data_IF_891170981848
#
_entry.id   IF_891170981848
#
_cell.length_a   1.000
_cell.length_b   1.000
_cell.length_c   1.000
_cell.angle_alpha   90.00
_cell.angle_beta   90.00
_cell.angle_gamma   90.00
#
_symmetry.space_group_name_H-M   'P 1'
#
loop_
_entity.id
_entity.type
_entity.pdbx_description
1 polymer ?
#
# COMPACT_ATOMS: atom_id res chain seq x y z
N UNK A 1 -2.45 -12.32 -11.14
CA UNK A 1 -2.48 -12.13 -9.99
C UNK A 1 -2.07 -12.82 -8.62
N UNK A 2 -1.97 -14.49 -8.92
CA UNK A 2 -1.07 -15.52 -8.65
C UNK A 2 0.51 -15.08 -8.56
N UNK A 3 1.02 -14.24 -9.45
CA UNK A 3 2.59 -13.92 -9.40
C UNK A 3 2.55 -13.12 -8.27
N UNK A 4 2.07 -11.84 -8.59
CA UNK A 4 2.19 -9.99 -7.72
C UNK A 4 1.81 -11.02 -6.25
N UNK A 5 0.80 -11.75 -5.96
CA UNK A 5 0.80 -12.23 -4.31
C UNK A 5 1.82 -12.84 -4.00
N UNK A 6 2.28 -14.40 -4.82
CA UNK A 6 3.74 -14.86 -4.56
C UNK A 6 4.87 -13.91 -4.49
N UNK A 7 4.80 -12.96 -4.97
CA UNK A 7 6.51 -12.17 -4.94
C UNK A 7 6.04 -11.55 -3.71
N UNK A 8 5.11 -10.58 -3.17
CA UNK A 8 4.58 -10.01 -1.49
C UNK A 8 5.03 -10.80 -1.05
N UNK A 9 4.88 -12.13 -1.15
CA UNK A 9 4.86 -12.98 0.19
C UNK A 9 6.49 -13.47 0.13
N UNK A 10 6.96 -13.82 -0.68
CA UNK A 10 8.64 -13.88 -0.66
C UNK A 10 8.90 -12.79 -0.35
N UNK A 11 9.12 -11.52 -0.87
CA UNK A 11 9.48 -10.52 -0.25
C UNK A 11 9.81 -10.21 1.50
N UNK A 12 8.03 -10.31 2.01
CA UNK A 12 7.60 -10.25 2.93
C UNK A 12 8.59 -11.18 3.79
N UNK A 13 8.39 -12.46 3.17
CA UNK A 13 9.48 -13.52 4.41
C UNK A 13 10.59 -13.01 4.04
N UNK A 14 11.16 -12.69 3.16
CA UNK A 14 12.78 -12.60 2.95
C UNK A 14 13.54 -11.19 4.13
N UNK A 15 12.52 -10.92 4.93
CA UNK A 15 13.28 -10.10 5.94
C UNK A 15 13.66 -10.82 7.39
N UNK A 16 12.96 -12.09 7.10
CA UNK A 16 13.35 -12.43 8.46
C UNK A 16 15.22 -13.39 8.29
N UNK A 17 15.79 -13.06 6.74
CA UNK A 17 16.82 -13.06 6.57
C UNK A 17 17.35 -14.32 6.05
N UNK A 18 16.25 -15.24 5.47
CA UNK A 18 16.72 -16.60 5.67
C UNK A 18 16.06 -16.62 3.93
N UNK A 19 16.79 -17.50 3.54
CA UNK A 19 15.90 -17.83 1.97
C UNK A 19 15.06 -18.16 1.54
N UNK A 20 14.09 -17.83 0.83
CA UNK A 20 13.03 -18.42 0.34
C UNK A 20 12.40 -18.57 -0.71
N UNK A 21 11.81 -19.81 -0.51
CA UNK A 21 11.55 -20.06 -1.91
C UNK A 21 9.76 -20.14 -1.64
N UNK A 22 9.03 -19.95 -3.09
CA UNK A 22 7.92 -19.56 -3.13
C UNK A 22 7.23 -20.36 -4.34
N UNK A 23 5.98 -21.03 -3.63
CA UNK A 23 5.65 -22.06 -4.28
C UNK A 23 4.25 -21.96 -4.47
N UNK A 24 3.35 -22.14 -5.97
CA UNK A 24 2.01 -21.91 -6.05
C UNK A 24 1.56 -23.32 -6.55
N UNK A 25 0.61 -24.08 -5.98
CA UNK A 25 -0.37 -24.73 -6.62
C UNK A 25 -1.86 -24.40 -7.50
N UNK A 26 -1.88 -24.77 -8.45
CA UNK A 26 -3.04 -24.50 -8.82
C UNK A 26 -4.04 -25.53 -8.98
N UNK A 27 -4.91 -25.74 -7.65
CA UNK A 27 -5.72 -26.92 -7.92
C UNK A 27 -6.35 -27.09 -9.24
N UNK A 28 -7.43 -26.23 -9.74
CA UNK A 28 -7.71 -26.32 -11.41
C UNK A 28 -6.86 -27.07 -12.36
N UNK A 29 -5.90 -26.89 -12.57
CA UNK A 29 -4.84 -27.47 -13.44
C UNK A 29 -3.83 -28.80 -13.24
N UNK A 30 -4.05 -28.47 -11.67
CA UNK A 30 -3.29 -29.57 -11.12
C UNK A 30 -1.90 -29.41 -10.95
N UNK A 31 -1.27 -27.85 -11.19
CA UNK A 31 0.40 -27.87 -11.61
C UNK A 31 0.71 -26.84 -10.51
N UNK A 32 2.02 -27.29 -9.96
CA UNK A 32 3.10 -26.80 -9.41
C UNK A 32 3.88 -25.70 -9.96
N UNK A 33 3.72 -24.25 -9.65
CA UNK A 33 5.02 -23.41 -10.27
C UNK A 33 5.50 -22.77 -9.01
N UNK A 34 6.79 -22.77 -9.35
CA UNK A 34 8.08 -21.78 -8.54
C UNK A 34 8.22 -20.52 -8.86
N UNK A 35 8.47 -19.64 -7.93
CA UNK A 35 8.67 -18.14 -8.21
C UNK A 35 10.26 -18.29 -8.39
N UNK A 36 10.75 -17.90 -9.38
CA UNK A 36 12.47 -17.61 -9.87
C UNK A 36 12.84 -16.88 -9.20
N UNK A 37 13.87 -16.45 -9.59
CA UNK A 37 14.77 -15.13 -9.22
C UNK A 37 14.90 -14.18 -10.16
N UNK A 38 14.46 -14.13 -11.09
CA UNK A 38 14.10 -13.37 -11.77
C UNK A 38 12.88 -12.70 -11.78
N UNK A 39 11.86 -13.22 -10.68
CA UNK A 39 10.36 -13.18 -10.52
C UNK A 39 9.65 -13.89 -11.88
N UNK A 40 10.07 -14.59 -12.55
CA UNK A 40 9.24 -15.02 -13.33
C UNK A 40 8.54 -16.35 -12.84
N UNK A 41 7.26 -17.37 -12.76
CA UNK A 41 6.85 -18.20 -12.89
C UNK A 41 7.25 -19.42 -13.22
N UNK A 42 7.95 -20.33 -12.91
CA UNK A 42 8.09 -21.61 -13.88
C UNK A 42 7.32 -23.00 -13.54
N UNK A 43 7.39 -23.81 -14.50
CA UNK A 43 6.65 -25.12 -13.53
C UNK A 43 7.74 -25.93 -12.95
N UNK A 44 7.39 -26.34 -11.86
CA UNK A 44 8.01 -27.04 -10.95
C UNK A 44 6.83 -28.81 -10.87
N UNK A 45 7.84 -29.59 -10.97
CA UNK A 45 7.50 -31.12 -10.27
C UNK A 45 7.36 -31.45 -8.42
N UNK A 46 6.85 -31.79 -7.96
CA UNK A 46 6.41 -32.05 -6.47
C UNK A 46 8.17 -32.98 -6.32
N UNK A 47 8.64 -33.75 -7.36
CA UNK A 47 10.14 -33.90 -6.99
C UNK A 47 11.10 -33.23 -6.49
N UNK A 48 11.19 -32.07 -7.27
CA UNK A 48 11.89 -31.24 -7.42
C UNK A 48 11.26 -29.85 -6.07
N UNK A 49 10.34 -29.96 -5.67
CA UNK A 49 9.87 -29.32 -4.40
C UNK A 49 10.41 -30.20 -3.25
N UNK A 50 10.46 -31.25 -2.80
CA UNK A 50 10.55 -32.13 -2.10
C UNK A 50 12.27 -32.26 -2.10
N UNK A 51 12.47 -32.39 -3.29
CA UNK A 51 14.63 -31.91 -3.06
C UNK A 51 14.38 -30.38 -3.09
N UNK A 52 14.64 -29.31 -3.06
CA UNK A 52 14.62 -28.15 -2.33
C UNK A 52 14.06 -28.02 -1.06
N UNK A 53 13.34 -28.70 -0.51
CA UNK A 53 13.06 -28.89 1.14
C UNK A 53 13.95 -29.63 1.64
N UNK A 54 14.32 -30.88 0.91
CA UNK A 54 15.27 -31.76 2.09
C UNK A 54 16.68 -30.95 2.32
N UNK A 55 17.16 -30.01 0.83
CA UNK A 55 18.59 -29.62 0.56
C UNK A 55 18.48 -28.03 1.84
N UNK A 56 17.26 -27.42 2.18
CA UNK A 56 17.35 -25.78 2.90
C UNK A 56 16.84 -26.82 4.62
N UNK A 57 16.28 -27.86 4.69
CA UNK A 57 16.25 -28.38 5.93
C UNK A 57 16.80 -28.11 7.47
N UNK A 58 17.10 -26.69 7.80
CA UNK A 58 18.65 -27.02 8.73
C UNK A 58 17.63 -27.04 10.18
N UNK A 59 18.14 -27.04 11.62
CA UNK A 59 17.65 -27.43 12.45
C UNK A 59 17.17 -25.47 13.26
N UNK A 60 15.88 -25.33 12.96
CA UNK A 60 15.24 -24.39 13.51
C UNK A 60 15.25 -23.98 14.59
N UNK A 61 16.32 -23.74 15.86
CA UNK A 61 16.68 -23.85 16.79
C UNK A 61 15.78 -22.17 17.41
N UNK A 62 15.30 -21.57 16.79
CA UNK A 62 14.66 -20.03 17.39
C UNK A 62 13.20 -20.29 17.27
N UNK A 63 12.79 -19.35 18.52
CA UNK A 63 11.01 -19.37 18.49
C UNK A 63 10.54 -18.47 17.07
N UNK A 64 9.57 -18.89 15.96
CA UNK A 64 9.05 -18.37 14.93
C UNK A 64 8.25 -17.28 15.17
N UNK A 65 7.75 -16.92 16.53
CA UNK A 65 7.29 -15.76 16.89
C UNK A 65 8.11 -14.79 16.83
N UNK A 66 9.90 -14.89 17.24
CA UNK A 66 10.45 -13.98 17.74
C UNK A 66 10.96 -13.51 16.08
N UNK A 67 11.01 -14.18 15.56
CA UNK A 67 11.10 -13.98 13.63
C UNK A 67 10.40 -12.70 13.14
N UNK A 68 9.14 -12.70 13.24
CA UNK A 68 7.86 -12.06 12.85
C UNK A 68 7.80 -10.89 13.66
N UNK A 69 8.50 -9.87 14.26
CA UNK A 69 8.70 -8.83 14.85
C UNK A 69 7.48 -7.78 13.66
N UNK A 70 6.14 -7.21 14.31
CA UNK A 70 5.64 -6.38 13.45
C UNK A 70 6.04 -5.49 13.07
N UNK A 71 6.77 -4.57 14.24
CA UNK A 71 7.52 -3.24 14.04
C UNK A 71 8.31 -3.46 12.91
N UNK A 72 9.33 -4.47 12.49
CA UNK A 72 10.29 -4.44 11.85
C UNK A 72 9.79 -4.20 10.37
N UNK A 73 8.30 -4.78 9.97
CA UNK A 73 7.75 -4.78 8.94
C UNK A 73 6.30 -3.63 8.48
N UNK A 74 6.32 -2.68 9.76
CA UNK A 74 5.66 -1.21 9.30
C UNK A 74 6.26 -0.29 8.60
N UNK A 75 5.96 -0.77 7.67
CA UNK A 75 6.20 1.22 6.82
C UNK A 75 4.96 1.79 6.66
N UNK A 76 5.36 3.10 7.10
CA UNK A 76 5.06 4.20 7.19
C UNK A 76 5.08 5.24 5.77
N UNK A 77 4.41 5.82 5.18
CA UNK A 77 4.71 6.78 4.30
C UNK A 77 5.63 8.08 4.86
N UNK A 78 5.74 7.84 6.21
CA UNK A 78 6.11 9.16 6.92
C UNK A 78 7.72 8.93 7.28
N UNK A 79 7.64 7.51 7.92
CA UNK A 79 9.40 7.38 8.40
C UNK A 79 9.85 6.23 7.82
N UNK A 80 9.37 5.56 6.60
CA UNK A 80 9.95 4.51 5.83
C UNK A 80 9.79 5.24 4.40
N UNK A 81 9.59 6.64 3.97
CA UNK A 81 9.22 7.12 2.66
C UNK A 81 9.98 6.31 1.42
N UNK A 82 11.33 5.75 1.64
CA UNK A 82 11.93 5.20 0.45
C UNK A 82 11.56 3.93 0.14
N UNK A 83 11.01 2.85 1.59
CA UNK A 83 10.62 1.71 1.16
C UNK A 83 9.10 1.95 0.85
N UNK A 84 8.57 3.26 1.20
CA UNK A 84 6.99 3.44 0.67
C UNK A 84 7.20 3.59 -0.97
N UNK A 85 7.80 4.79 -1.67
CA UNK A 85 8.13 4.54 -2.50
C UNK A 85 8.31 3.03 -3.72
N UNK A 86 9.45 2.67 -3.27
CA UNK A 86 9.36 1.06 -3.65
C UNK A 86 8.60 0.12 -3.39
N UNK A 87 7.67 1.02 -2.97
CA UNK A 87 6.35 -0.55 -2.83
C UNK A 87 6.66 -1.81 -1.84
N UNK A 88 7.78 -1.32 -0.81
CA UNK A 88 8.21 -2.46 0.12
C UNK A 88 7.30 -2.33 0.88
N UNK A 89 6.37 -2.48 0.74
CA UNK A 89 5.18 -2.35 2.18
C UNK A 89 3.83 -4.05 1.52
N UNK A 90 2.76 -4.05 2.53
CA UNK A 90 2.18 -4.78 1.90
C UNK A 90 0.32 -3.94 2.45
N UNK A 91 -0.87 -3.98 1.91
CA UNK A 91 -1.73 -3.82 2.35
C UNK A 91 -2.64 -5.28 3.31
N UNK A 92 -3.23 -4.90 4.03
CA UNK A 92 -4.17 -6.43 4.22
C UNK A 92 -5.20 -6.54 2.92
N UNK A 93 -5.83 -7.45 3.31
CA UNK A 93 -6.75 -7.83 2.20
C UNK A 93 -7.84 -6.62 2.29
N UNK A 94 -8.59 -6.76 3.72
CA UNK A 94 -9.44 -5.49 3.90
C UNK A 94 -9.23 -4.19 3.22
N UNK A 95 -7.98 -3.59 3.26
CA UNK A 95 -7.26 -2.43 3.04
C UNK A 95 -7.29 -2.81 1.23
N UNK A 96 -6.66 -3.70 0.53
CA UNK A 96 -6.96 -3.97 -0.86
C UNK A 96 -8.14 -3.79 -1.41
N UNK A 97 -9.01 -4.51 -0.45
CA UNK A 97 -10.69 -4.62 -1.00
C UNK A 97 -11.03 -2.72 -1.22
N UNK A 98 -11.06 -1.71 0.21
CA UNK A 98 -11.43 -0.49 0.69
C UNK A 98 -10.75 0.17 -1.28
N UNK A 99 -9.16 -0.49 -1.31
CA UNK A 99 -9.23 0.39 -2.39
C UNK A 99 -9.16 0.49 -3.81
N UNK A 100 -9.63 -0.93 -3.82
CA UNK A 100 -10.20 -1.59 -5.23
C UNK A 100 -12.17 -0.83 -5.22
N UNK A 101 -12.50 -0.18 -4.37
CA UNK A 101 -14.10 -0.32 -4.29
C UNK A 101 -13.51 1.36 -4.43
N UNK A 102 -12.99 1.84 -3.52
CA UNK A 102 -12.86 3.11 -3.99
C UNK A 102 -12.14 3.81 -5.69
N UNK A 103 -11.26 2.94 -6.45
CA UNK A 103 -10.78 2.93 -7.31
C UNK A 103 -11.72 2.92 -8.52
N UNK A 104 -12.52 2.02 -7.97
CA UNK A 104 -13.47 1.63 -9.13
C UNK A 104 -14.44 2.46 -9.62
N UNK A 105 -14.57 3.23 -8.20
CA UNK A 105 -15.89 5.00 -8.03
C UNK A 105 -15.41 5.64 -8.53
N UNK A 106 -14.14 6.07 -8.52
CA UNK A 106 -13.32 7.18 -9.06
C UNK A 106 -13.57 7.09 -10.52
N UNK A 107 -13.33 5.84 -11.47
CA UNK A 107 -13.25 5.47 -12.41
C UNK A 107 -14.51 5.77 -13.28
N UNK A 108 -15.75 5.86 -12.70
CA UNK A 108 -17.19 5.62 -13.08
C UNK A 108 -18.15 6.72 -13.01
N UNK A 109 -17.49 7.25 -12.02
CA UNK A 109 -18.59 8.61 -11.23
C UNK A 109 -18.42 10.12 -12.10
N UNK A 110 -19.35 10.26 -12.85
CA UNK A 110 -19.50 11.78 -13.14
C UNK A 110 -19.64 12.57 -12.01
N UNK A 111 -19.90 12.36 -11.14
CA UNK A 111 -20.36 13.21 -10.10
C UNK A 111 -19.14 13.33 -8.57
N UNK A 112 -19.12 14.60 -8.20
CA UNK A 112 -18.49 13.93 -6.64
C UNK A 112 -18.61 12.99 -6.20
N UNK A 113 -17.52 12.23 -5.29
CA UNK A 113 -18.24 11.23 -4.49
C UNK A 113 -17.44 11.05 -2.85
N UNK A 114 -18.38 10.92 -2.45
CA UNK A 114 -17.36 11.26 -0.57
C UNK A 114 -17.19 10.04 -0.55
N UNK A 115 -15.82 9.48 0.49
CA UNK A 115 -15.71 8.36 0.97
C UNK A 115 -14.51 8.57 2.38
N UNK A 116 -15.66 8.08 3.75
CA UNK A 116 -15.40 7.52 4.94
C UNK A 116 -14.10 6.13 5.20
N UNK A 117 -12.97 6.97 5.55
CA UNK A 117 -12.33 5.80 5.87
C UNK A 117 -11.96 5.57 7.83
N UNK A 118 -12.96 5.04 8.10
CA UNK A 118 -13.18 4.66 9.73
C UNK A 118 -11.81 3.61 10.02
N UNK A 119 -10.74 4.25 11.30
CA UNK A 119 -10.31 2.72 11.99
C UNK A 119 -9.64 3.59 13.35
N UNK A 120 -9.49 2.17 14.30
CA UNK A 120 -8.36 2.58 15.42
C UNK A 120 -6.96 3.37 15.14
N UNK A 121 -6.30 3.94 15.81
CA UNK A 121 -5.29 4.35 15.82
C UNK A 121 -4.28 2.72 15.47
N UNK A 122 -3.35 2.93 14.78
CA UNK A 122 -2.39 2.08 14.16
C UNK A 122 -3.00 0.85 12.51
N UNK A 123 -4.11 1.68 12.51
CA UNK A 123 -4.90 0.49 11.89
C UNK A 123 -4.58 0.71 10.22
N UNK A 124 -3.54 1.45 9.75
CA UNK A 124 -2.77 1.65 8.55
C UNK A 124 -3.68 2.78 7.44
N UNK A 125 -4.40 3.50 8.17
CA UNK A 125 -5.73 4.37 7.39
C UNK A 125 -4.34 4.93 6.66
N UNK A 126 -3.69 6.02 6.90
CA UNK A 126 -2.77 6.45 6.16
C UNK A 126 -1.53 5.71 5.19
N UNK A 127 -1.28 4.59 5.74
CA UNK A 127 -0.50 3.56 4.55
C UNK A 127 -1.80 3.56 3.10
N UNK A 128 -2.88 3.43 3.54
CA UNK A 128 -3.91 2.84 2.29
C UNK A 128 -4.01 3.98 1.61
N UNK A 129 -4.25 5.16 2.60
CA UNK A 129 -5.00 6.73 1.70
C UNK A 129 -3.79 6.78 0.48
N UNK A 130 -2.28 6.55 0.75
CA UNK A 130 -1.19 7.33 0.27
C UNK A 130 -1.19 6.30 -0.76
N UNK A 131 -1.63 4.67 -0.52
CA UNK A 131 -1.10 3.63 -1.68
C UNK A 131 -2.51 4.11 -2.68
N UNK A 132 -3.84 5.26 -2.20
CA UNK A 132 -4.56 4.94 -3.22
C UNK A 132 -3.86 5.98 -4.28
N UNK A 133 -3.33 7.38 -3.67
CA UNK A 133 -2.76 8.58 -3.82
C UNK A 133 -1.74 8.02 -5.11
N UNK A 134 -0.55 6.83 -4.52
CA UNK A 134 0.52 6.61 -5.02
C UNK A 134 -0.10 5.87 -6.37
N UNK A 135 -1.41 4.82 -6.58
CA UNK A 135 -1.86 4.62 -8.01
C UNK A 135 -2.22 5.27 -8.71
N UNK A 136 -2.92 6.25 -8.41
CA UNK A 136 -3.08 7.63 -9.10
C UNK A 136 -2.49 7.92 -9.97
N UNK A 137 -1.37 8.54 -9.30
CA UNK A 137 -0.13 8.99 -9.62
C UNK A 137 0.68 8.01 -10.86
N UNK A 138 0.63 7.15 -10.69
CA UNK A 138 1.27 5.66 -11.77
C UNK A 138 0.10 5.55 -12.88
N UNK A 139 -1.31 6.48 -12.94
CA UNK A 139 -2.23 6.48 -13.72
C UNK A 139 -2.51 7.46 -14.42
N UNK A 140 -1.11 8.68 -14.22
CA UNK A 140 -1.54 9.61 -14.40
C UNK A 140 -2.47 10.78 -14.17
N UNK A 141 -2.99 10.39 -12.95
CA UNK A 141 -4.09 11.16 -12.46
C UNK A 141 -3.42 12.08 -11.22
N UNK A 142 -4.02 12.92 -10.89
CA UNK A 142 -3.78 13.90 -10.00
C UNK A 142 -4.48 14.08 -8.83
N UNK A 143 -3.57 13.15 -7.36
CA UNK A 143 -4.28 13.59 -6.34
C UNK A 143 -3.30 14.59 -5.48
N UNK A 144 -4.50 15.06 -4.89
CA UNK A 144 -4.32 15.91 -3.43
C UNK A 144 -4.02 15.30 -2.44
N UNK A 145 -3.25 15.97 -1.42
CA UNK A 145 -3.22 15.55 -0.07
C UNK A 145 -3.65 16.24 1.02
N UNK A 146 -4.00 16.74 1.47
CA UNK A 146 -4.83 17.62 2.34
C UNK A 146 -4.29 17.50 3.75
N UNK A 147 -3.41 17.26 4.30
CA UNK A 147 -2.77 16.87 5.93
C UNK A 147 -3.32 18.19 7.10
N UNK A 148 -4.27 17.62 7.97
CA UNK A 148 -4.65 17.92 8.84
C UNK A 148 -3.86 18.62 10.10
N UNK A 149 -2.59 18.78 10.08
CA UNK A 149 -1.63 18.84 10.63
C UNK A 149 -0.33 19.96 9.81
N UNK A 150 0.77 19.80 10.60
CA UNK A 150 2.07 20.35 10.26
C UNK A 150 2.37 18.92 9.44
N UNK A 151 2.77 19.69 8.23
CA UNK A 151 3.78 18.40 7.08
C UNK A 151 5.17 18.16 8.50
N UNK A 152 5.77 16.75 8.19
CA UNK A 152 6.81 16.18 8.36
C UNK A 152 7.40 15.75 7.30
N UNK A 153 9.00 15.76 7.58
CA UNK A 153 10.08 14.98 6.54
C UNK A 153 9.84 14.27 5.87
N UNK A 154 9.16 13.50 6.00
CA UNK A 154 8.36 12.20 5.22
C UNK A 154 7.31 12.84 4.08
N UNK A 155 6.48 13.36 4.51
CA UNK A 155 5.77 14.58 3.07
C UNK A 155 6.29 15.46 2.86
N UNK A 156 7.55 16.08 2.77
CA UNK A 156 8.41 17.21 2.65
C UNK A 156 8.88 16.26 1.49
N UNK A 157 9.63 15.11 1.48
CA UNK A 157 10.34 14.56 0.90
C UNK A 157 9.42 13.55 -0.19
N UNK A 158 8.13 13.08 -0.31
CA UNK A 158 6.64 13.04 -1.20
C UNK A 158 6.98 14.49 -2.16
N UNK A 159 6.70 15.32 -1.50
CA UNK A 159 6.50 16.65 -2.22
C UNK A 159 8.07 16.75 -3.18
N UNK A 160 9.25 16.81 -2.41
CA UNK A 160 10.13 16.19 -3.30
C UNK A 160 10.29 15.21 -4.49
N UNK A 161 9.47 14.64 -4.27
CA UNK A 161 9.33 12.96 -5.16
C UNK A 161 7.69 13.80 -6.44
N UNK A 162 7.15 14.63 -6.25
CA UNK A 162 6.42 15.18 -7.20
C UNK A 162 5.20 15.19 -6.67
N UNK A 163 4.40 14.59 -5.56
CA UNK A 163 3.41 14.88 -4.49
C UNK A 163 2.66 15.69 -4.47
N UNK A 164 1.26 16.05 -4.65
CA UNK A 164 0.75 17.06 -4.43
C UNK A 164 -0.05 16.98 -2.58
N UNK A 165 1.39 18.04 -1.92
CA UNK A 165 0.71 17.42 -0.17
C UNK A 165 0.71 18.49 0.18
N UNK A 166 -0.55 19.22 0.77
CA UNK A 166 -0.65 20.34 1.19
C UNK A 166 -1.22 20.70 3.24
N UNK A 167 -0.21 21.73 3.92
CA UNK A 167 -1.26 21.74 5.30
C UNK A 167 -2.43 22.02 4.75
N UNK A 168 -3.73 21.77 5.58
CA UNK A 168 -4.96 22.51 6.22
C UNK A 168 -4.97 23.94 5.55
N UNK A 169 -3.96 24.64 6.59
CA UNK A 169 -4.12 25.77 6.78
C UNK A 169 -3.68 26.63 5.22
N UNK A 170 -3.33 25.91 4.63
CA UNK A 170 -3.20 26.32 2.91
C UNK A 170 -4.59 25.51 1.53
N UNK A 171 -5.48 25.66 2.71
CA UNK A 171 -6.11 24.28 1.34
C UNK A 171 -6.99 25.33 0.55
N UNK A 172 -7.43 26.95 0.65
CA UNK A 172 -7.99 27.72 -0.05
C UNK A 172 -6.73 28.38 -1.25
N UNK A 173 -5.67 27.86 -1.11
CA UNK A 173 -4.90 27.65 -2.70
C UNK A 173 -5.28 27.52 -3.72
N UNK A 174 -5.89 26.28 -3.18
CA UNK A 174 -6.34 25.39 -4.25
C UNK A 174 -7.39 25.35 -4.98
N UNK A 175 -7.02 25.17 -6.50
CA UNK A 175 -8.90 24.94 -7.37
C UNK A 175 -8.97 23.58 -7.29
N UNK A 176 -9.47 22.91 -6.89
CA UNK A 176 -9.72 21.81 -6.55
C UNK A 176 -10.12 20.83 -7.64
N UNK A 177 -11.05 21.47 -8.29
CA UNK A 177 -11.39 21.46 -10.04
C UNK A 177 -10.04 20.35 -10.85
N UNK A 178 -9.04 20.89 -10.30
CA UNK A 178 -7.44 20.32 -11.35
C UNK A 178 -7.53 18.84 -10.37
N UNK A 179 -7.91 18.40 -9.48
CA UNK A 179 -7.69 16.65 -8.90
C UNK A 179 -8.81 16.12 -9.32
N UNK A 180 -7.90 14.55 -9.62
CA UNK A 180 -8.86 13.28 -9.56
C UNK A 180 -9.20 13.14 -8.47
N UNK A 181 -8.52 13.59 -7.49
CA UNK A 181 -8.66 12.99 -5.79
C UNK A 181 -7.99 13.93 -4.68
N UNK A 182 -9.01 14.15 -3.85
CA UNK A 182 -8.68 15.11 -2.82
C UNK A 182 -9.13 13.95 -1.46
N UNK A 183 -7.67 14.22 -1.22
CA UNK A 183 -7.41 13.13 0.42
C UNK A 183 -7.29 13.99 1.28
N UNK A 184 -8.58 14.02 2.80
CA UNK A 184 -8.10 15.14 3.77
C UNK A 184 -7.47 13.66 4.92
N UNK A 185 -6.22 14.43 4.91
CA UNK A 185 -5.77 13.00 5.96
C UNK A 185 -5.61 13.39 7.65
N UNK A 186 -5.71 12.89 8.62
CA UNK A 186 -6.02 13.31 9.67
C UNK A 186 -7.51 14.15 9.96
N UNK A 187 -8.26 14.15 9.00
CA UNK A 187 -9.66 14.71 9.44
C UNK A 187 -10.15 14.82 10.22
N UNK A 188 -10.35 14.28 11.67
CA UNK A 188 -10.67 14.54 13.13
C UNK A 188 -10.04 16.09 13.59
N UNK A 189 -9.15 16.26 13.15
CA UNK A 189 -8.46 17.89 13.04
C UNK A 189 -8.89 18.89 12.59
N UNK A 190 -9.51 18.57 11.20
CA UNK A 190 -10.24 19.56 10.61
C UNK A 190 -11.79 20.38 11.39
N UNK A 191 -11.59 21.82 10.47
CA UNK A 191 -12.84 22.52 11.24
C UNK A 191 -13.89 21.99 10.48
N UNK A 192 -14.93 22.37 10.85
CA UNK A 192 -16.51 21.63 10.13
C UNK A 192 -16.42 22.85 8.73
N UNK A 193 -15.97 24.32 9.42
CA UNK A 193 -16.17 25.52 8.45
C UNK A 193 -15.18 25.08 6.69
N UNK A 194 -13.80 24.16 7.47
CA UNK A 194 -12.61 23.72 6.70
C UNK A 194 -13.05 23.06 5.58
N UNK A 195 -14.41 21.80 6.30
CA UNK A 195 -14.52 20.95 5.54
C UNK A 195 -15.57 21.01 4.79
N UNK A 196 -16.73 22.25 5.25
CA UNK A 196 -17.87 22.90 4.55
C UNK A 196 -17.42 23.56 3.10
N UNK A 197 -16.40 24.48 3.21
CA UNK A 197 -15.48 25.47 2.52
C UNK A 197 -14.77 24.08 0.88
N UNK A 198 -14.53 23.28 1.76
CA UNK A 198 -13.70 22.21 0.45
C UNK A 198 -14.91 21.63 -0.02
N UNK A 199 -16.12 21.21 0.48
CA UNK A 199 -16.62 20.31 -0.12
C UNK A 199 -17.65 21.26 -0.87
N UNK A 200 -18.10 22.12 -0.73
CA UNK A 200 -18.38 23.72 -1.83
C UNK A 200 -17.43 23.76 -3.18
N UNK A 201 -16.36 23.77 -2.65
CA UNK A 201 -15.32 23.75 -4.13
C UNK A 201 -15.34 22.41 -5.00
N UNK A 202 -15.73 21.27 -4.47
CA UNK A 202 -15.54 20.09 -4.37
C UNK A 202 -17.31 19.89 -6.07
N UNK A 203 -17.82 20.21 -5.17
CA UNK A 203 -19.48 20.21 -6.15
C UNK A 203 -19.46 21.44 -7.30
#
# INVERSE_FOLDING_TARGET
KIKKQLSRNKYYLSFIGKEVLAFTFVFKTKELYFLASDGNLEKAGFAELTALIDDQTADFSCNPDKLFNPSDFLVSPFNSTNKFLAEEYFLTHQQEHIKDQISAAISVSVKAQFFSIMGGAGTGKTLLTYDIAKRLLKNNQKPLIIHCGSLNKGQEALIEAGWEITSIRNYAKYDFQNFDLVIIDEAQRIYQSQLEAIIEKIE
#
